data_IF_524279355761
#
_entry.id   IF_524279355761
#
_cell.length_a   1.000
_cell.length_b   1.000
_cell.length_c   1.000
_cell.angle_alpha   90.00
_cell.angle_beta   90.00
_cell.angle_gamma   90.00
#
_symmetry.space_group_name_H-M   'P 1'
#
loop_
_entity.id
_entity.type
_entity.pdbx_description
1 polymer ?
#
# COMPACT_ATOMS: atom_id res chain seq x y z
N UNK A 1 -13.85 -0.69 -23.55
CA UNK A 1 -13.33 -1.06 -21.93
C UNK A 1 -13.64 0.07 -21.05
N UNK A 2 -14.81 -0.22 -20.00
CA UNK A 2 -15.38 0.48 -19.06
C UNK A 2 -14.19 1.14 -18.39
N UNK A 3 -14.39 2.50 -18.02
CA UNK A 3 -13.57 3.66 -17.69
C UNK A 3 -13.27 3.09 -16.15
N UNK A 4 -11.44 2.55 -16.20
CA UNK A 4 -11.19 2.21 -15.07
C UNK A 4 -11.37 3.40 -14.09
N UNK A 5 -12.74 3.77 -13.62
CA UNK A 5 -12.83 4.84 -12.48
C UNK A 5 -11.77 5.01 -11.92
N UNK A 6 -10.80 6.46 -11.94
CA UNK A 6 -9.91 7.33 -11.50
C UNK A 6 -10.99 7.20 -9.57
N UNK A 7 -10.48 5.31 -8.92
CA UNK A 7 -11.05 5.24 -7.74
C UNK A 7 -10.75 5.85 -7.14
N UNK A 8 -11.28 7.40 -6.39
CA UNK A 8 -10.89 8.00 -5.56
C UNK A 8 -11.51 7.55 -4.17
N UNK A 9 -11.02 7.09 -3.23
CA UNK A 9 -11.75 6.26 -1.96
C UNK A 9 -11.18 7.58 -0.97
N UNK A 10 -12.65 7.88 -0.02
CA UNK A 10 -13.07 8.65 1.00
C UNK A 10 -12.82 7.38 2.01
N UNK A 11 -12.01 7.64 3.21
CA UNK A 11 -11.70 7.41 4.54
C UNK A 11 -11.66 8.31 6.19
N UNK A 12 -11.52 8.07 6.83
CA UNK A 12 -11.16 8.83 8.49
C UNK A 12 -9.80 8.15 7.94
N UNK A 13 -9.25 8.79 8.94
CA UNK A 13 -7.61 8.34 9.23
C UNK A 13 -7.55 7.64 10.69
N UNK A 14 -7.20 6.59 10.86
CA UNK A 14 -7.09 5.91 12.20
C UNK A 14 -6.80 6.34 13.08
N UNK A 15 -5.59 6.80 12.72
CA UNK A 15 -4.70 7.96 13.43
C UNK A 15 -4.81 9.42 14.27
N UNK A 16 -5.99 9.81 13.15
CA UNK A 16 -6.10 11.05 13.22
C UNK A 16 -7.89 11.86 13.22
N UNK A 17 -8.51 10.92 12.65
CA UNK A 17 -9.60 11.03 12.35
C UNK A 17 -9.92 11.95 11.46
N UNK A 18 -8.90 12.49 10.97
CA UNK A 18 -9.29 13.36 9.48
C UNK A 18 -9.76 12.06 8.25
N UNK A 19 -10.40 13.04 7.31
CA UNK A 19 -11.02 12.61 5.91
C UNK A 19 -9.76 12.72 5.09
N UNK A 20 -9.43 11.61 4.43
CA UNK A 20 -8.27 11.49 3.67
C UNK A 20 -9.11 11.00 2.18
N UNK A 21 -8.73 12.09 1.19
CA UNK A 21 -9.22 11.27 -0.42
C UNK A 21 -7.69 10.72 -0.74
N UNK A 22 -8.12 9.01 -0.53
CA UNK A 22 -7.10 8.58 -1.79
C UNK A 22 -7.51 8.02 -3.00
N UNK A 23 -6.31 8.46 -3.41
CA UNK A 23 -6.75 8.14 -5.06
C UNK A 23 -4.88 7.62 -5.53
N UNK A 24 -4.95 6.25 -5.67
CA UNK A 24 -3.82 4.77 -6.09
C UNK A 24 -3.10 5.92 -6.88
N UNK A 25 -3.81 6.19 -7.85
CA UNK A 25 -2.67 6.62 -9.47
C UNK A 25 -2.44 8.15 -8.84
N UNK A 26 -2.63 8.96 -7.94
CA UNK A 26 -2.06 9.96 -7.60
C UNK A 26 -1.21 9.92 -6.88
N UNK A 27 -0.74 9.01 -5.86
CA UNK A 27 0.25 8.61 -5.31
C UNK A 27 1.27 7.63 -6.07
N UNK A 28 1.08 6.76 -6.86
CA UNK A 28 1.94 5.98 -7.54
C UNK A 28 2.53 6.77 -8.16
N UNK A 29 2.10 8.08 -8.72
CA UNK A 29 2.58 9.09 -9.92
C UNK A 29 3.86 9.41 -9.05
N UNK A 30 2.85 10.20 -7.73
CA UNK A 30 3.82 11.01 -6.72
C UNK A 30 5.51 10.35 -6.41
N UNK A 31 5.16 8.93 -6.23
CA UNK A 31 6.28 8.11 -5.95
C UNK A 31 7.03 7.88 -7.08
N UNK A 32 6.89 7.87 -8.02
CA UNK A 32 7.30 7.33 -9.26
C UNK A 32 8.11 8.83 -9.44
N UNK A 33 7.64 9.96 -9.21
CA UNK A 33 8.48 11.76 -9.56
C UNK A 33 9.58 11.55 -8.87
N UNK A 34 9.06 11.61 -7.61
CA UNK A 34 10.48 11.79 -6.03
C UNK A 34 11.37 10.32 -6.53
N UNK A 35 11.57 9.42 -7.17
CA UNK A 35 12.27 7.92 -7.68
C UNK A 35 13.05 8.59 -8.22
N UNK A 36 12.60 9.58 -9.87
CA UNK A 36 13.04 9.87 -10.75
C UNK A 36 14.43 11.55 -10.35
N UNK A 37 13.49 12.35 -9.24
CA UNK A 37 14.53 13.23 -8.62
C UNK A 37 15.43 12.61 -7.99
N UNK A 38 15.47 12.00 -7.09
CA UNK A 38 16.60 11.22 -6.21
C UNK A 38 17.37 10.31 -7.13
N UNK A 39 17.25 9.54 -8.30
CA UNK A 39 17.85 9.20 -9.22
C UNK A 39 19.10 10.51 -10.26
N UNK A 40 18.13 11.81 -9.95
CA UNK A 40 18.65 12.51 -10.93
C UNK A 40 19.85 13.34 -10.17
N UNK A 41 19.50 13.40 -8.86
CA UNK A 41 20.32 14.03 -7.68
C UNK A 41 21.55 12.89 -7.40
N UNK A 42 21.25 11.84 -7.57
CA UNK A 42 22.55 11.12 -7.23
C UNK A 42 23.53 10.76 -8.53
N UNK A 43 22.91 11.28 -9.95
CA UNK A 43 23.65 10.87 -11.17
C UNK A 43 24.48 12.90 -10.96
N UNK A 44 23.67 13.81 -10.32
CA UNK A 44 24.67 15.05 -10.42
C UNK A 44 25.39 14.84 -9.15
N UNK A 45 25.30 14.29 -8.09
CA UNK A 45 26.40 14.20 -7.41
C UNK A 45 27.84 12.70 -7.54
N UNK A 46 27.07 11.93 -8.55
CA UNK A 46 28.21 11.12 -9.07
C UNK A 46 29.53 11.93 -10.30
N UNK A 47 28.44 12.87 -10.57
CA UNK A 47 29.18 13.28 -11.87
C UNK A 47 29.88 14.70 -12.22
N UNK A 48 29.25 15.19 -10.78
CA UNK A 48 30.05 16.45 -10.23
C UNK A 48 31.55 16.76 -9.86
N UNK A 49 32.26 16.75 -10.96
CA UNK A 49 33.95 17.09 -10.29
C UNK A 49 33.89 18.54 -9.38
N UNK A 50 34.49 18.57 -8.20
CA UNK A 50 34.69 19.50 -7.43
C UNK A 50 34.72 20.98 -8.03
N UNK A 51 33.88 21.69 -8.61
CA UNK A 51 34.21 22.88 -9.12
C UNK A 51 33.80 24.03 -8.21
N UNK A 52 34.42 23.31 -7.34
CA UNK A 52 34.28 24.75 -5.83
C UNK A 52 33.37 25.95 -5.20
N UNK A 53 32.28 24.53 -5.33
CA UNK A 53 31.36 25.33 -4.33
C UNK A 53 31.02 24.19 -3.61
N UNK A 54 31.75 24.68 -2.09
CA UNK A 54 31.49 23.18 -1.20
C UNK A 54 30.16 23.51 -0.67
N UNK A 55 29.44 24.05 -0.83
CA UNK A 55 28.05 24.29 -0.23
C UNK A 55 26.44 23.48 -1.14
N UNK A 56 27.11 23.47 -2.48
CA UNK A 56 26.43 22.86 -3.63
C UNK A 56 26.34 21.21 -2.84
N UNK A 57 27.39 20.40 -3.01
CA UNK A 57 27.39 19.29 -2.29
C UNK A 57 26.45 18.36 -1.43
N UNK A 58 26.42 19.60 -0.16
CA UNK A 58 25.70 19.24 1.48
C UNK A 58 24.28 19.73 0.77
N UNK A 59 23.83 20.62 0.25
CA UNK A 59 22.52 20.88 -0.12
C UNK A 59 21.68 19.86 -0.69
N UNK A 60 22.77 19.20 -2.11
CA UNK A 60 22.19 18.50 -3.04
C UNK A 60 22.09 16.72 -1.52
N UNK A 61 22.63 16.62 -0.80
CA UNK A 61 22.62 15.43 -0.09
C UNK A 61 21.96 15.63 1.03
N UNK A 62 21.65 16.83 1.47
CA UNK A 62 20.82 16.93 2.41
C UNK A 62 18.87 17.48 1.61
N UNK A 63 19.21 17.75 0.27
CA UNK A 63 17.81 17.80 -0.41
C UNK A 63 16.97 15.91 -0.57
N UNK A 64 18.79 15.39 -1.32
CA UNK A 64 18.39 13.68 -1.55
C UNK A 64 17.57 12.92 -0.36
N UNK A 65 18.35 13.00 0.88
CA UNK A 65 17.75 12.89 2.25
C UNK A 65 16.30 12.87 2.83
N UNK A 66 16.26 14.26 2.66
CA UNK A 66 14.71 14.75 2.91
C UNK A 66 13.51 14.11 1.68
N UNK A 67 13.84 14.10 0.23
CA UNK A 67 13.39 12.83 -0.44
C UNK A 67 12.94 11.78 -0.61
N UNK A 68 14.48 11.05 -0.11
CA UNK A 68 14.15 9.28 0.47
C UNK A 68 13.27 9.70 1.65
N UNK A 69 13.26 10.51 2.61
CA UNK A 69 12.34 10.21 3.74
C UNK A 69 10.99 10.46 3.36
N UNK A 70 10.46 11.42 2.37
CA UNK A 70 9.52 11.52 1.88
C UNK A 70 8.48 10.36 1.14
N UNK A 71 9.81 9.73 0.55
CA UNK A 71 9.29 8.43 -0.10
C UNK A 71 9.14 7.20 0.49
N UNK A 72 9.49 7.06 1.68
CA UNK A 72 9.37 6.25 2.96
C UNK A 72 8.12 6.68 3.68
N UNK A 73 7.36 7.65 3.60
CA UNK A 73 6.18 7.93 4.33
C UNK A 73 5.05 7.65 3.59
N UNK A 74 5.18 8.27 2.03
CA UNK A 74 4.72 8.16 1.06
C UNK A 74 4.34 6.61 0.58
N UNK A 75 4.85 5.46 0.51
CA UNK A 75 4.68 4.35 0.23
C UNK A 75 4.18 3.82 1.56
N UNK A 76 5.02 3.64 3.11
CA UNK A 76 3.67 3.53 4.15
C UNK A 76 2.44 3.58 4.31
N UNK A 77 2.26 5.16 3.99
CA UNK A 77 0.92 5.73 3.64
C UNK A 77 -0.02 5.20 2.62
N UNK A 78 0.74 4.72 1.40
CA UNK A 78 -0.07 3.94 0.44
C UNK A 78 -0.40 2.58 0.65
N UNK A 79 0.31 2.08 1.64
CA UNK A 79 0.16 0.27 1.93
C UNK A 79 -0.67 0.37 3.13
N UNK A 80 -0.70 1.13 3.68
CA UNK A 80 -1.87 1.27 4.76
C UNK A 80 -3.24 1.80 4.48
N UNK A 81 -2.83 2.64 3.16
CA UNK A 81 -4.16 2.84 2.49
C UNK A 81 -4.98 2.09 1.74
N UNK A 82 -3.89 1.26 1.16
CA UNK A 82 -4.44 -0.01 0.15
C UNK A 82 -5.06 -1.15 1.20
N UNK A 83 -4.87 -1.65 2.50
CA UNK A 83 -5.49 -2.31 3.58
C UNK A 83 -6.19 -1.49 3.52
N UNK A 84 -6.59 -0.41 4.33
CA UNK A 84 -7.92 0.11 4.65
C UNK A 84 -9.26 0.13 3.05
N UNK A 85 -9.08 0.16 2.26
CA UNK A 85 -9.29 0.28 0.97
C UNK A 85 -9.62 -0.96 0.99
N UNK A 86 -8.98 -2.09 1.20
CA UNK A 86 -9.81 -3.84 1.03
C UNK A 86 -10.78 -3.94 2.05
N UNK A 87 -10.24 -3.50 3.13
CA UNK A 87 -11.04 -3.71 4.47
C UNK A 87 -12.35 -3.46 3.89
N UNK A 88 -12.77 -1.73 3.66
CA UNK A 88 -14.08 -1.78 3.32
C UNK A 88 -14.69 -1.62 2.59
N UNK A 89 -13.80 -2.54 0.99
CA UNK A 89 -14.87 -3.27 0.32
C UNK A 89 -14.97 -4.51 0.35
N UNK A 90 -14.30 -5.26 1.09
CA UNK A 90 -15.03 -6.39 1.96
C UNK A 90 -15.97 -6.45 2.48
N UNK A 91 -15.99 -5.53 3.61
CA UNK A 91 -17.05 -5.36 4.48
C UNK A 91 -18.29 -4.82 3.34
N UNK A 92 -18.33 -3.69 3.05
CA UNK A 92 -19.06 -3.51 2.04
C UNK A 92 -19.42 -4.58 0.72
N UNK A 93 -18.95 -5.69 0.40
CA UNK A 93 -19.20 -6.64 -0.12
C UNK A 93 -20.29 -7.44 1.25
N UNK A 94 -19.39 -8.13 1.86
CA UNK A 94 -20.46 -8.83 2.83
C UNK A 94 -21.50 -8.04 3.13
N UNK A 95 -21.72 -7.02 2.98
CA UNK A 95 -22.90 -5.78 3.65
C UNK A 95 -23.99 -6.49 2.07
N UNK A 96 -23.54 -6.11 0.93
CA UNK A 96 -24.52 -7.20 -0.09
C UNK A 96 -24.28 -7.86 0.13
N UNK A 97 -23.74 -9.29 0.15
CA UNK A 97 -24.00 -10.86 0.18
C UNK A 97 -25.08 -10.76 0.94
N UNK A 98 -25.15 -10.13 2.62
CA UNK A 98 -25.75 -10.53 3.27
C UNK A 98 -27.41 -10.14 2.84
N UNK A 99 -27.50 -8.70 2.24
CA UNK A 99 -28.54 -8.90 1.67
C UNK A 99 -29.31 -9.38 0.97
N UNK A 100 -28.43 -10.20 -0.18
CA UNK A 100 -28.70 -10.32 -1.82
C UNK A 100 -29.63 -12.36 -0.76
N UNK A 101 -28.49 -12.97 -0.15
CA UNK A 101 -28.81 -14.26 -0.04
C UNK A 101 -29.35 -14.30 1.40
N UNK A 102 -29.69 -13.43 2.47
CA UNK A 102 -30.49 -13.38 3.54
C UNK A 102 -29.03 -14.25 4.37
N UNK A 103 -29.89 -13.73 5.82
CA UNK A 103 -28.58 -13.86 6.83
C UNK A 103 -28.38 -15.19 7.18
N UNK A 104 -29.27 -16.51 7.86
CA UNK A 104 -29.13 -17.51 7.42
C UNK A 104 -27.79 -18.02 6.95
N UNK A 105 -28.39 -17.86 5.31
CA UNK A 105 -27.50 -18.43 4.42
C UNK A 105 -25.95 -17.67 4.40
N UNK A 106 -26.24 -16.29 5.08
CA UNK A 106 -24.45 -15.90 5.02
C UNK A 106 -24.14 -16.25 6.08
N UNK A 107 -24.53 -16.81 7.02
CA UNK A 107 -23.91 -17.28 8.66
C UNK A 107 -23.37 -18.34 8.31
N UNK A 108 -24.19 -19.40 7.18
CA UNK A 108 -23.39 -20.92 7.05
C UNK A 108 -22.12 -21.09 5.85
N UNK A 109 -22.05 -19.83 5.27
CA UNK A 109 -21.61 -19.54 3.85
C UNK A 109 -19.84 -18.85 4.90
N UNK A 110 -20.71 -18.34 5.61
CA UNK A 110 -18.87 -17.52 6.51
C UNK A 110 -18.88 -18.71 7.58
N UNK A 111 -19.80 -19.38 7.78
CA UNK A 111 -18.57 -20.69 8.85
C UNK A 111 -18.14 -21.57 8.02
N UNK A 112 -18.26 -21.86 6.90
CA UNK A 112 -17.87 -23.16 6.02
C UNK A 112 -16.59 -22.45 5.24
N UNK A 113 -16.43 -21.01 5.25
CA UNK A 113 -15.67 -20.46 5.00
C UNK A 113 -14.28 -20.75 5.74
N UNK A 114 -14.74 -20.57 7.17
CA UNK A 114 -13.55 -20.38 8.24
C UNK A 114 -13.25 -22.00 8.21
N UNK A 115 -14.17 -22.79 8.31
CA UNK A 115 -13.43 -24.40 8.14
C UNK A 115 -12.61 -24.22 7.14
N UNK A 116 -12.95 -24.08 5.63
CA UNK A 116 -11.70 -24.29 4.49
C UNK A 116 -10.71 -23.62 4.84
N UNK A 117 -10.09 -22.56 5.46
CA UNK A 117 -9.45 -21.68 6.11
C UNK A 117 -8.44 -22.42 7.11
N UNK A 118 -9.12 -22.39 7.79
CA UNK A 118 -8.29 -23.76 9.38
C UNK A 118 -8.19 -24.78 8.42
N UNK A 119 -8.70 -25.68 7.58
CA UNK A 119 -8.49 -27.03 6.87
C UNK A 119 -6.84 -26.57 5.86
N UNK A 120 -6.74 -25.59 5.61
CA UNK A 120 -5.75 -25.25 4.60
C UNK A 120 -4.60 -24.82 5.58
N UNK A 121 -4.42 -23.90 6.76
CA UNK A 121 -3.77 -23.46 7.37
C UNK A 121 -3.00 -24.94 8.01
N UNK A 122 -3.91 -26.11 8.60
CA UNK A 122 -3.43 -27.26 9.17
C UNK A 122 -2.70 -28.21 8.31
N UNK A 123 -2.76 -28.01 6.80
CA UNK A 123 -2.27 -28.81 5.76
C UNK A 123 -1.14 -27.90 5.46
N UNK A 124 -0.76 -27.01 5.51
CA UNK A 124 0.07 -26.23 5.13
C UNK A 124 1.28 -26.29 6.03
N UNK A 125 0.58 -26.44 7.62
CA UNK A 125 1.75 -27.00 8.40
C UNK A 125 2.15 -28.38 8.83
N UNK A 126 1.72 -29.73 8.28
CA UNK A 126 1.78 -30.60 7.95
C UNK A 126 2.91 -31.34 6.96
N UNK A 127 2.66 -29.88 5.58
CA UNK A 127 3.98 -29.88 4.96
C UNK A 127 5.65 -29.42 5.69
N UNK A 128 5.25 -28.96 6.20
CA UNK A 128 6.28 -27.99 6.91
C UNK A 128 7.07 -29.21 7.37
N UNK A 129 6.18 -29.81 8.02
CA UNK A 129 7.22 -31.05 9.22
C UNK A 129 7.76 -32.02 8.66
N UNK A 130 7.24 -32.27 7.13
CA UNK A 130 7.60 -33.69 6.41
C UNK A 130 8.93 -33.62 5.70
N UNK A 131 9.45 -32.29 5.78
CA UNK A 131 10.81 -32.53 4.61
C UNK A 131 12.34 -32.08 5.62
N UNK A 132 12.61 -32.83 6.69
CA UNK A 132 13.68 -32.68 7.13
C UNK A 132 13.92 -34.08 7.82
N UNK A 133 14.86 -34.62 6.66
CA UNK A 133 15.96 -35.78 6.89
C UNK A 133 16.73 -35.53 6.50
#
# INVERSE_FOLDING_TARGET
>A
MPERLKRVYAFQCPHCGREIKYNRNYYDKKIAELKASITSIHAQLTEHKDDGDPDWKKRCVAAKGAMEQQLAELKSFRAEANVLVKERIDDAFKGVVKEKIGEENYIKWMQEAEQRIEYADTKELMRHDGGGV
#
